data_IF_179125858901
#
_entry.id   IF_179125858901
#
_cell.length_a   1.000
_cell.length_b   1.000
_cell.length_c   1.000
_cell.angle_alpha   90.00
_cell.angle_beta   90.00
_cell.angle_gamma   90.00
#
_symmetry.space_group_name_H-M   'P 1'
#
loop_
_entity.id
_entity.type
_entity.pdbx_description
1 polymer ?
#
# COMPACT_ATOMS: atom_id res chain seq x y z
N UNK A 1 -4.40 10.03 -4.14
CA UNK A 1 -4.03 9.03 -3.27
C UNK A 1 -4.99 7.66 -4.29
N UNK A 2 -6.04 7.99 -4.01
CA UNK A 2 -6.99 6.91 -4.02
C UNK A 2 -7.22 6.74 -5.37
N UNK A 3 -7.18 7.36 -6.64
CA UNK A 3 -7.23 7.51 -8.20
C UNK A 3 -6.02 7.33 -8.34
N UNK A 4 -5.11 7.98 -8.15
CA UNK A 4 -3.39 7.48 -7.96
C UNK A 4 -2.89 6.11 -7.82
N UNK A 5 -3.61 5.77 -6.80
CA UNK A 5 -3.27 3.99 -6.74
C UNK A 5 -3.34 3.30 -8.14
N UNK A 6 -5.15 3.44 -8.08
CA UNK A 6 -5.50 2.89 -9.79
C UNK A 6 -4.53 3.31 -10.89
N UNK A 7 -4.47 4.56 -10.76
CA UNK A 7 -3.06 4.58 -12.48
C UNK A 7 -2.23 4.08 -12.47
N UNK A 8 -1.28 3.26 -10.83
CA UNK A 8 -0.19 2.72 -11.20
C UNK A 8 -0.77 1.28 -11.05
N UNK A 9 -1.53 1.21 -11.35
CA UNK A 9 -2.18 -0.62 -11.06
C UNK A 9 -2.64 -1.56 -10.05
N UNK A 10 -2.72 -0.58 -9.27
CA UNK A 10 -4.30 -1.32 -8.40
C UNK A 10 -5.03 -2.35 -9.00
N UNK A 11 -5.31 -2.82 -8.16
CA UNK A 11 -6.53 -4.11 -8.74
C UNK A 11 -7.43 -3.24 -7.90
N UNK A 12 -7.84 -3.14 -6.22
CA UNK A 12 -8.60 -2.65 -5.18
C UNK A 12 -8.05 -1.48 -4.87
N UNK A 13 -8.24 -0.57 -3.91
CA UNK A 13 -8.17 0.73 -3.20
C UNK A 13 -9.30 0.69 -2.46
N UNK A 14 -8.86 0.81 -0.75
CA UNK A 14 -9.84 0.79 0.54
C UNK A 14 -8.90 1.62 1.79
N UNK A 15 -10.23 2.23 2.42
CA UNK A 15 -9.85 2.56 3.98
C UNK A 15 -9.27 1.15 4.79
N UNK A 16 -8.20 1.13 5.50
CA UNK A 16 -7.86 -0.10 6.86
C UNK A 16 -8.67 0.28 7.77
N UNK A 17 -9.58 -0.48 8.39
CA UNK A 17 -10.16 -0.19 9.13
C UNK A 17 -11.24 1.01 9.58
N UNK A 18 -10.93 1.54 10.14
CA UNK A 18 -11.38 3.40 10.33
C UNK A 18 -10.67 4.12 9.53
N UNK A 19 -9.32 3.92 9.12
CA UNK A 19 -8.79 5.05 8.73
C UNK A 19 -7.95 5.28 9.63
N UNK A 20 -6.81 6.49 9.30
CA UNK A 20 -6.73 6.93 7.94
C UNK A 20 -6.30 6.51 6.85
N UNK A 21 -5.24 5.13 6.92
CA UNK A 21 -4.62 4.55 6.17
C UNK A 21 -5.63 3.87 5.19
N UNK A 22 -5.10 3.96 3.77
CA UNK A 22 -5.78 3.64 2.73
C UNK A 22 -4.67 2.17 2.20
N UNK A 23 -5.28 1.35 1.49
CA UNK A 23 -4.37 -0.40 1.36
C UNK A 23 -5.16 0.08 -0.08
N UNK A 24 -3.82 -0.93 -0.79
CA UNK A 24 -4.06 -0.87 -2.20
C UNK A 24 -3.84 -2.00 -2.61
N UNK A 25 -4.35 -2.91 -2.97
CA UNK A 25 -3.96 -4.56 -3.40
C UNK A 25 -3.23 -4.35 -5.07
N UNK A 26 -2.25 -4.98 -5.28
CA UNK A 26 -1.55 -4.83 -6.21
C UNK A 26 -1.17 -5.97 -6.93
N UNK A 27 -0.46 -6.19 -7.78
CA UNK A 27 0.72 -7.47 -8.62
C UNK A 27 1.63 -7.66 -8.15
N UNK A 28 1.68 -8.77 -7.46
CA UNK A 28 3.50 -8.71 -7.06
C UNK A 28 4.52 -8.17 -7.79
N UNK A 29 4.33 -8.44 -9.01
CA UNK A 29 5.46 -8.48 -9.84
C UNK A 29 5.52 -6.81 -10.35
N UNK A 30 4.39 -6.11 -9.66
CA UNK A 30 4.69 -4.19 -9.74
C UNK A 30 5.59 -4.00 -8.66
N UNK A 31 6.80 -3.99 -9.07
CA UNK A 31 7.54 -3.62 -8.16
C UNK A 31 8.28 -2.28 -7.92
N UNK A 32 7.85 -1.96 -8.47
CA UNK A 32 7.81 -0.19 -8.83
C UNK A 32 6.80 0.83 -8.32
N UNK A 33 5.93 -0.04 -7.29
CA UNK A 33 4.45 0.41 -7.40
C UNK A 33 4.66 1.74 -6.21
N UNK A 34 4.96 1.26 -5.12
CA UNK A 34 5.77 2.39 -4.27
C UNK A 34 6.41 3.44 -4.42
N UNK A 35 7.59 3.16 -5.44
CA UNK A 35 8.21 4.33 -5.91
C UNK A 35 7.37 5.41 -6.60
N UNK A 36 6.76 4.70 -7.45
CA UNK A 36 5.55 5.78 -8.27
C UNK A 36 4.80 5.73 -7.29
N UNK A 37 3.74 5.57 -6.34
CA UNK A 37 3.51 6.68 -5.37
C UNK A 37 3.59 7.52 -5.02
N UNK A 38 4.90 7.46 -4.01
CA UNK A 38 5.60 8.16 -3.02
C UNK A 38 5.99 9.64 -4.09
N UNK A 39 6.62 9.32 -5.36
CA UNK A 39 6.51 10.60 -6.75
C UNK A 39 5.37 10.73 -6.47
N UNK A 40 4.49 10.54 -6.75
CA UNK A 40 3.03 10.90 -7.23
C UNK A 40 2.28 11.99 -6.12
N UNK A 41 2.50 11.37 -5.15
CA UNK A 41 2.32 12.48 -4.01
C UNK A 41 2.62 13.58 -3.71
N UNK A 42 4.33 13.23 -4.26
CA UNK A 42 5.20 14.41 -3.55
C UNK A 42 5.15 15.30 -5.00
N UNK A 43 5.10 15.58 -6.36
CA UNK A 43 4.97 16.19 -6.98
C UNK A 43 3.27 16.79 -7.47
N UNK A 44 1.88 15.73 -6.49
CA UNK A 44 0.46 16.66 -6.29
C UNK A 44 0.77 17.71 -5.23
N UNK A 45 1.98 17.49 -4.31
CA UNK A 45 2.19 18.79 -3.21
C UNK A 45 1.19 17.77 -1.71
N UNK A 46 1.05 16.68 -1.90
CA UNK A 46 0.24 15.87 -1.18
C UNK A 46 1.36 15.18 0.07
N UNK A 47 1.46 15.99 0.92
CA UNK A 47 2.89 15.61 2.29
C UNK A 47 2.07 14.69 3.34
N UNK A 48 3.18 14.07 3.96
CA UNK A 48 2.49 13.61 5.23
C UNK A 48 2.33 12.01 5.48
N UNK A 49 1.97 11.49 3.56
CA UNK A 49 1.67 10.48 3.49
C UNK A 49 3.01 9.26 3.72
N UNK A 50 2.73 8.35 4.13
CA UNK A 50 3.90 6.66 3.87
C UNK A 50 3.27 5.77 3.16
N UNK A 51 4.18 5.39 2.46
CA UNK A 51 4.13 4.56 1.69
C UNK A 51 4.61 3.09 2.09
N UNK A 52 4.15 1.99 2.44
CA UNK A 52 4.12 0.87 2.76
C UNK A 52 4.60 -0.16 1.83
N UNK A 53 5.26 -1.07 1.78
CA UNK A 53 5.34 -2.76 0.78
C UNK A 53 4.85 -3.22 1.84
N UNK A 54 3.38 -4.28 1.89
CA UNK A 54 3.14 -5.34 2.70
C UNK A 54 3.06 -6.64 1.83
N UNK A 55 3.27 -7.64 2.49
CA UNK A 55 2.98 -8.89 1.85
C UNK A 55 1.91 -9.72 3.01
N UNK A 56 0.97 -10.38 2.25
CA UNK A 56 -0.12 -10.67 3.31
C UNK A 56 0.93 -11.83 4.03
N UNK A 57 0.58 -11.86 5.27
CA UNK A 57 0.67 -12.78 6.33
C UNK A 57 0.02 -13.64 6.46
N UNK A 58 0.14 -15.10 5.96
CA UNK A 58 -0.54 -15.99 6.43
C UNK A 58 -0.40 -16.90 7.57
N UNK A 59 0.29 -16.59 8.98
CA UNK A 59 0.51 -16.60 9.91
C UNK A 59 -0.07 -16.35 11.38
N UNK A 60 -0.99 -16.65 11.52
CA UNK A 60 -1.15 -15.88 12.99
C UNK A 60 -0.45 -16.47 14.24
N UNK A 61 -0.54 -16.02 15.27
CA UNK A 61 0.13 -16.27 16.83
C UNK A 61 0.37 -17.65 16.47
N UNK A 62 1.46 -17.81 16.85
CA UNK A 62 1.69 -19.17 16.88
C UNK A 62 3.02 -18.78 18.46
N UNK A 63 2.86 -20.11 19.10
CA UNK A 63 3.77 -20.67 20.14
C UNK A 63 4.90 -21.39 20.02
N UNK A 64 6.28 -21.24 19.88
CA UNK A 64 7.48 -21.89 19.52
C UNK A 64 7.49 -22.25 20.70
N UNK A 65 7.85 -23.62 21.16
CA UNK A 65 8.46 -24.84 21.86
C UNK A 65 10.24 -24.60 21.23
N UNK A 66 10.79 -24.60 22.27
CA UNK A 66 12.38 -24.94 21.99
C UNK A 66 12.89 -25.97 22.10
#
# INVERSE_FOLDING_TARGET
VFDTAYTHGAYAVYISGAGPTLMAIIDEENTYFKGKMEFSLENAGIHGWKVHDLLIDNEGTKIINE
#
